data_IF_610378599114
#
_entry.id   IF_610378599114
#
_cell.length_a   1.000
_cell.length_b   1.000
_cell.length_c   1.000
_cell.angle_alpha   90.00
_cell.angle_beta   90.00
_cell.angle_gamma   90.00
#
_symmetry.space_group_name_H-M   'P 1'
#
loop_
_entity.id
_entity.type
_entity.pdbx_description
1 polymer ?
#
# COMPACT_ATOMS: atom_id res chain seq x y z
N UNK A 1 0.31 7.37 -2.99
CA UNK A 1 -0.49 7.29 -1.87
C UNK A 1 0.48 8.06 -1.02
N UNK A 2 1.75 8.51 -0.60
CA UNK A 2 2.68 8.56 0.24
C UNK A 2 2.65 10.38 0.41
N UNK A 3 2.67 10.87 -1.07
CA UNK A 3 2.32 12.82 -0.19
C UNK A 3 1.54 13.12 0.60
N UNK A 4 2.06 13.54 1.51
CA UNK A 4 1.13 14.35 2.62
C UNK A 4 0.12 15.39 1.68
N UNK A 5 0.62 16.42 1.18
CA UNK A 5 -0.68 17.10 0.66
C UNK A 5 -0.50 16.21 -0.86
N UNK A 6 -1.84 15.57 -1.46
CA UNK A 6 -2.21 15.02 -2.71
C UNK A 6 -2.31 15.95 -4.14
N UNK A 7 -3.22 17.67 -3.39
CA UNK A 7 -3.14 18.13 -4.04
C UNK A 7 -2.32 19.23 -4.84
N UNK A 8 -1.44 19.70 -3.48
CA UNK A 8 -0.15 19.94 -4.39
C UNK A 8 0.48 19.02 -4.96
N UNK A 9 0.89 17.74 -5.01
CA UNK A 9 1.68 17.04 -5.74
C UNK A 9 0.31 16.73 -7.48
N UNK A 10 -0.55 16.46 -7.16
CA UNK A 10 -1.52 16.71 -8.57
C UNK A 10 -1.36 17.65 -9.24
N UNK A 11 -1.28 19.18 -8.43
CA UNK A 11 -0.53 20.48 -9.06
C UNK A 11 0.20 20.45 -10.40
N UNK A 12 1.30 19.66 -9.15
CA UNK A 12 2.51 19.86 -9.94
C UNK A 12 3.15 18.52 -10.98
N UNK A 13 2.15 17.64 -10.72
CA UNK A 13 2.14 16.65 -12.24
C UNK A 13 1.73 17.53 -12.80
N UNK A 14 0.13 18.14 -13.17
CA UNK A 14 -0.34 18.61 -14.31
C UNK A 14 0.20 20.06 -14.64
N UNK A 15 1.12 20.79 -13.46
CA UNK A 15 2.10 21.73 -14.46
C UNK A 15 3.43 21.44 -15.33
N UNK A 16 4.21 20.12 -14.99
CA UNK A 16 5.24 19.79 -15.81
C UNK A 16 4.64 19.08 -16.71
N UNK A 17 3.34 18.46 -16.86
CA UNK A 17 3.08 17.39 -18.08
C UNK A 17 3.41 18.46 -19.44
N UNK A 18 3.30 18.20 -20.68
CA UNK A 18 3.06 19.29 -21.71
C UNK A 18 1.29 18.99 -22.26
N UNK A 19 0.89 19.98 -22.76
CA UNK A 19 -0.55 19.74 -23.57
C UNK A 19 -0.86 18.45 -24.48
N UNK A 20 -1.78 17.52 -23.39
CA UNK A 20 -1.82 16.75 -24.00
C UNK A 20 -1.39 15.25 -23.88
N UNK A 21 -0.55 15.70 -22.46
CA UNK A 21 0.30 14.89 -21.74
C UNK A 21 -0.63 13.93 -20.71
N UNK A 22 -0.03 12.67 -20.48
CA UNK A 22 -0.98 11.44 -19.81
C UNK A 22 -0.41 11.39 -18.46
N UNK A 23 -1.21 11.22 -17.00
CA UNK A 23 -0.70 11.57 -16.10
C UNK A 23 -1.16 9.69 -15.61
N UNK A 24 -0.96 8.86 -14.84
CA UNK A 24 -0.97 7.79 -15.22
C UNK A 24 -0.07 7.44 -13.82
N UNK A 25 -1.14 7.03 -12.43
CA UNK A 25 -0.50 6.38 -11.17
C UNK A 25 -1.90 4.99 -10.90
N UNK A 26 -0.71 4.91 -9.51
CA UNK A 26 -1.56 3.34 -9.22
C UNK A 26 -1.83 3.98 -7.50
N UNK A 27 -2.94 3.35 -6.66
CA UNK A 27 -3.55 3.06 -5.45
C UNK A 27 -3.56 1.65 -4.90
N UNK A 28 -2.98 1.14 -4.10
CA UNK A 28 -3.90 0.14 -3.47
C UNK A 28 -5.26 0.41 -3.28
N UNK A 29 -6.20 -0.80 -3.50
CA UNK A 29 -7.41 -0.71 -2.84
C UNK A 29 -7.16 -1.11 -1.33
N UNK A 30 -8.72 -0.95 -0.84
CA UNK A 30 -8.62 -0.89 0.96
C UNK A 30 -7.99 -2.09 0.99
N UNK A 31 -7.74 -2.59 2.76
CA UNK A 31 -7.70 -3.85 2.88
C UNK A 31 -8.67 -4.71 3.11
N UNK A 32 -10.15 -4.36 2.81
CA UNK A 32 -11.00 -5.14 2.47
C UNK A 32 -10.37 -5.82 0.73
N UNK A 33 -9.93 -5.90 -0.05
CA UNK A 33 -9.79 -6.17 -1.02
C UNK A 33 -7.94 -6.77 -1.32
N UNK A 34 -7.48 -6.28 -0.19
CA UNK A 34 -5.36 -6.32 0.31
C UNK A 34 -5.48 -6.91 1.90
N UNK A 35 -6.27 -8.15 2.28
CA UNK A 35 -6.04 -8.55 3.38
C UNK A 35 -5.00 -8.79 4.07
N UNK A 36 -3.67 -9.09 2.71
CA UNK A 36 -2.10 -8.58 3.52
C UNK A 36 -2.12 -8.06 4.67
N UNK A 37 -2.36 -6.61 3.72
CA UNK A 37 -2.16 -5.25 4.53
C UNK A 37 -2.72 -5.41 5.77
N UNK A 38 -3.87 -5.63 5.98
CA UNK A 38 -4.67 -5.68 7.19
C UNK A 38 -3.96 -6.36 8.62
N UNK A 39 -3.55 -8.05 7.82
CA UNK A 39 -3.06 -8.82 8.61
C UNK A 39 -1.30 -8.57 9.18
N UNK A 40 -1.09 -7.81 7.91
CA UNK A 40 0.30 -7.39 8.86
C UNK A 40 0.15 -6.53 9.98
N UNK A 41 -0.75 -5.22 9.74
CA UNK A 41 -0.79 -4.55 10.52
C UNK A 41 -1.37 -5.07 11.97
N UNK A 42 -2.28 -5.73 11.92
CA UNK A 42 -3.04 -6.35 13.08
C UNK A 42 -1.69 -7.46 13.84
N UNK A 43 -0.88 -7.74 12.98
CA UNK A 43 0.00 -8.89 13.70
C UNK A 43 1.04 -8.22 14.21
N UNK A 44 1.60 -7.15 13.45
CA UNK A 44 2.56 -5.61 14.57
C UNK A 44 1.55 -5.42 15.59
N UNK A 45 0.81 -5.07 15.20
CA UNK A 45 -0.41 -3.93 16.46
C UNK A 45 -0.18 -4.97 17.51
N UNK A 46 -0.31 -6.27 17.66
CA UNK A 46 -0.83 -7.47 18.33
C UNK A 46 1.19 -7.43 19.62
N UNK A 47 2.19 -6.79 18.52
CA UNK A 47 3.51 -7.04 19.77
C UNK A 47 3.84 -4.98 20.44
N UNK A 48 2.77 -4.45 20.02
CA UNK A 48 2.83 -2.82 20.79
C UNK A 48 1.30 -2.23 21.25
N UNK A 49 0.57 -3.38 22.04
CA UNK A 49 -0.66 -2.73 22.53
C UNK A 49 -0.96 -1.93 22.66
N UNK A 50 -0.14 -0.72 23.20
CA UNK A 50 -0.32 0.66 23.72
C UNK A 50 0.28 2.06 22.94
N UNK A 51 0.91 1.42 21.57
CA UNK A 51 1.46 2.60 20.76
C UNK A 51 1.73 1.49 19.56
N UNK A 52 0.85 0.94 18.72
CA UNK A 52 1.47 -0.01 17.24
C UNK A 52 1.82 1.27 16.50
N UNK A 53 3.13 0.40 15.27
CA UNK A 53 3.34 0.82 14.21
C UNK A 53 2.15 1.00 13.24
N UNK A 54 1.92 2.33 12.98
CA UNK A 54 1.16 2.41 11.64
C UNK A 54 1.60 2.52 10.06
N UNK A 55 2.88 1.92 9.35
CA UNK A 55 3.18 2.16 9.13
C UNK A 55 2.07 1.32 7.66
N UNK A 56 2.02 0.49 7.78
CA UNK A 56 1.09 -0.54 6.41
C UNK A 56 -0.36 0.39 7.01
N UNK A 57 -0.73 1.12 7.09
CA UNK A 57 -2.08 2.32 7.27
C UNK A 57 -2.25 2.60 5.91
N UNK A 58 -0.75 3.70 5.68
CA UNK A 58 -0.76 4.67 4.76
C UNK A 58 -0.76 4.36 3.32
N UNK A 59 -0.38 2.97 3.34
CA UNK A 59 -0.52 2.42 1.76
C UNK A 59 -1.97 2.45 0.88
N UNK A 60 -2.97 1.65 2.31
CA UNK A 60 -3.92 1.73 1.73
C UNK A 60 -4.80 2.30 2.18
N UNK A 61 -4.80 3.80 2.97
CA UNK A 61 -5.57 5.21 3.37
C UNK A 61 -6.00 5.93 2.33
N UNK A 62 -5.54 5.68 0.87
CA UNK A 62 -5.67 6.49 0.07
C UNK A 62 -6.17 5.41 -1.17
N UNK A 63 -7.55 4.99 -1.38
CA UNK A 63 -8.27 3.96 -2.06
C UNK A 63 -9.60 4.28 -2.34
N UNK A 64 -10.28 5.99 -1.80
CA UNK A 64 -11.84 6.21 -2.50
C UNK A 64 -11.41 6.55 -3.84
N UNK A 65 -12.31 6.53 -4.61
CA UNK A 65 -12.24 6.59 -6.01
C UNK A 65 -12.68 8.26 -6.22
N UNK A 66 -13.86 8.23 -6.05
CA UNK A 66 -14.56 9.82 -5.85
C UNK A 66 -13.85 10.91 -5.81
N UNK A 67 -13.13 11.51 -4.33
CA UNK A 67 -12.12 12.51 -3.96
C UNK A 67 -10.60 12.21 -4.76
N UNK A 68 -10.44 10.71 -5.33
CA UNK A 68 -9.12 11.00 -6.02
C UNK A 68 -9.80 11.97 -7.83
N UNK A 69 -10.64 11.30 -7.81
CA UNK A 69 -11.10 11.93 -9.33
C UNK A 69 -11.47 13.46 -9.57
N UNK A 70 -12.45 14.27 -8.44
CA UNK A 70 -12.66 15.11 -7.91
C UNK A 70 -10.94 16.10 -7.90
N UNK A 71 -10.65 15.68 -7.19
CA UNK A 71 -8.97 16.32 -6.86
C UNK A 71 -8.29 16.39 -8.55
N UNK A 72 -8.57 15.39 -9.49
CA UNK A 72 -7.92 15.54 -10.45
C UNK A 72 -8.50 16.16 -11.82
N UNK A 73 -10.26 16.51 -11.32
CA UNK A 73 -10.77 17.48 -12.19
C UNK A 73 -10.40 19.27 -11.64
N UNK A 74 -10.43 19.30 -10.26
CA UNK A 74 -10.30 20.58 -9.94
C UNK A 74 -8.96 20.97 -10.23
N UNK A 75 -7.79 19.74 -10.06
CA UNK A 75 -6.22 20.28 -10.49
C UNK A 75 -6.25 21.09 -12.23
N UNK A 76 -7.40 20.62 -13.18
CA UNK A 76 -7.59 20.68 -14.03
C UNK A 76 -7.10 19.53 -15.38
N UNK A 77 -7.45 18.27 -15.38
CA UNK A 77 -6.95 16.94 -15.80
C UNK A 77 -8.72 16.73 -16.56
N UNK A 78 -8.26 16.25 -17.47
CA UNK A 78 -9.73 15.75 -18.38
C UNK A 78 -9.42 14.53 -19.01
N UNK A 79 -10.46 13.74 -19.37
CA UNK A 79 -10.85 12.32 -19.72
C UNK A 79 -9.74 11.35 -18.79
N UNK A 80 -10.43 11.15 -17.90
CA UNK A 80 -10.13 10.60 -16.49
C UNK A 80 -10.70 9.05 -16.89
N UNK A 81 -9.44 8.24 -17.11
CA UNK A 81 -9.88 6.88 -17.00
C UNK A 81 -9.84 6.28 -15.54
N UNK A 82 -10.57 5.11 -15.20
CA UNK A 82 -10.41 4.51 -13.70
C UNK A 82 -10.52 3.34 -14.40
N UNK A 83 -9.52 2.34 -13.95
CA UNK A 83 -9.62 0.90 -13.70
C UNK A 83 -9.00 0.34 -12.25
N UNK A 84 -9.95 -0.86 -11.98
CA UNK A 84 -9.48 -1.58 -10.89
C UNK A 84 -8.75 -3.21 -11.21
N UNK A 85 -7.72 -3.29 -10.76
CA UNK A 85 -7.01 -4.71 -11.47
C UNK A 85 -7.00 -4.91 -10.15
N UNK A 86 -7.19 -6.54 -10.50
CA UNK A 86 -6.89 -7.59 -9.39
C UNK A 86 -5.84 -8.23 -10.28
N UNK A 87 -5.23 -9.47 -9.19
CA UNK A 87 -3.84 -10.00 -9.28
C UNK A 87 -3.73 -11.08 -8.13
N UNK A 88 -3.26 -12.01 -8.25
CA UNK A 88 -2.93 -12.89 -7.62
C UNK A 88 -1.56 -13.00 -7.54
N UNK A 89 -0.81 -13.01 -6.97
CA UNK A 89 0.82 -12.72 -6.48
C UNK A 89 0.95 -14.38 -5.24
N UNK A 90 1.65 -15.12 -6.51
CA UNK A 90 2.62 -16.31 -5.62
C UNK A 90 3.49 -15.54 -5.25
N UNK A 91 3.91 -16.42 -3.75
CA UNK A 91 5.11 -15.90 -2.88
C UNK A 91 6.00 -17.48 -3.14
N UNK A 92 6.79 -17.34 -3.61
CA UNK A 92 7.96 -18.46 -3.56
C UNK A 92 8.79 -19.00 -2.64
N UNK A 93 9.29 -17.71 -1.90
CA UNK A 93 9.83 -17.61 -0.73
C UNK A 93 8.97 -16.60 0.59
N UNK A 94 8.31 -17.62 0.94
CA UNK A 94 7.50 -17.01 2.52
C UNK A 94 8.49 -16.32 3.56
N UNK A 95 9.12 -16.85 3.88
CA UNK A 95 9.86 -16.59 5.01
C UNK A 95 11.13 -15.00 3.95
N UNK A 96 11.51 -15.00 3.04
CA UNK A 96 12.22 -13.50 2.32
C UNK A 96 11.23 -12.68 2.48
N UNK A 97 10.03 -13.47 2.09
CA UNK A 97 8.44 -12.25 1.76
C UNK A 97 8.36 -11.78 3.28
N UNK A 98 7.92 -12.37 3.98
CA UNK A 98 8.13 -11.86 5.54
C UNK A 98 8.94 -10.90 6.17
N UNK A 99 10.43 -11.55 6.25
CA UNK A 99 11.75 -10.34 6.34
C UNK A 99 11.67 -9.22 5.45
N UNK A 100 11.02 -9.20 3.94
CA UNK A 100 11.07 -8.08 2.86
C UNK A 100 9.93 -7.05 3.96
N UNK A 101 9.15 -7.91 4.27
CA UNK A 101 8.10 -6.61 4.90
C UNK A 101 8.64 -6.23 6.23
N UNK A 102 9.25 -6.49 6.91
CA UNK A 102 9.95 -6.03 8.12
C UNK A 102 10.71 -5.10 7.74
N UNK A 103 12.01 -5.31 7.11
CA UNK A 103 12.99 -5.15 7.34
C UNK A 103 13.49 -3.99 6.03
N UNK A 104 12.61 -4.54 4.49
CA UNK A 104 12.82 -3.63 3.29
C UNK A 104 11.47 -2.72 3.23
N UNK A 105 11.09 -2.19 4.70
CA UNK A 105 10.07 -0.40 4.72
C UNK A 105 10.50 -0.06 6.35
N UNK A 106 9.27 0.99 6.09
CA UNK A 106 10.31 1.93 7.64
C UNK A 106 9.41 1.63 8.70
N UNK A 107 9.15 0.25 8.99
CA UNK A 107 8.30 -0.46 9.38
C UNK A 107 9.38 -1.01 10.41
N UNK A 108 10.47 -1.39 10.00
CA UNK A 108 11.60 -1.43 11.10
C UNK A 108 12.19 -0.69 12.13
N UNK A 109 12.03 0.62 11.57
CA UNK A 109 12.55 1.98 12.13
C UNK A 109 11.48 2.26 13.07
N UNK A 110 10.38 2.30 12.68
CA UNK A 110 9.20 2.19 14.26
C UNK A 110 8.92 0.88 15.30
N UNK A 111 9.45 -0.51 14.65
CA UNK A 111 9.76 -1.36 15.87
C UNK A 111 10.81 -0.80 16.84
N UNK A 112 12.05 -0.59 16.24
CA UNK A 112 13.62 -0.15 16.80
C UNK A 112 13.03 0.96 17.52
N UNK A 113 12.72 2.01 17.36
CA UNK A 113 12.19 3.26 18.23
C UNK A 113 11.59 2.94 19.04
N UNK A 114 10.30 2.00 18.99
CA UNK A 114 9.74 1.40 20.09
C UNK A 114 10.18 0.63 21.59
N UNK A 115 11.59 -0.14 20.86
CA UNK A 115 12.16 -0.92 21.36
C UNK A 115 11.50 -2.24 22.33
N UNK A 116 12.05 -3.32 22.86
CA UNK A 116 11.33 -4.51 23.84
C UNK A 116 10.68 -5.82 22.35
N UNK A 117 10.50 -5.32 21.09
CA UNK A 117 10.30 -6.72 20.04
C UNK A 117 11.55 -6.20 19.00
N UNK A 118 12.44 -8.06 19.45
CA UNK A 118 13.12 -7.98 18.46
C UNK A 118 12.57 -8.03 17.27
N UNK A 119 12.95 -7.73 15.80
CA UNK A 119 12.27 -7.38 14.70
C UNK A 119 12.36 -9.18 13.98
N UNK A 120 13.01 -10.00 14.30
CA UNK A 120 12.82 -11.00 13.94
C UNK A 120 12.45 -11.87 14.64
N UNK A 121 11.79 -11.60 15.68
CA UNK A 121 10.77 -12.42 15.87
C UNK A 121 8.92 -12.13 15.32
N UNK A 122 9.07 -10.72 14.93
CA UNK A 122 7.90 -9.96 13.98
C UNK A 122 8.04 -10.85 13.08
N UNK A 123 9.40 -11.01 11.82
CA UNK A 123 9.31 -11.92 10.74
C UNK A 123 8.72 -13.17 11.09
N UNK A 124 9.20 -13.96 11.91
CA UNK A 124 8.74 -15.13 12.42
C UNK A 124 7.37 -15.45 12.63
N UNK A 125 6.83 -14.20 12.78
CA UNK A 125 5.15 -14.43 13.30
C UNK A 125 4.50 -14.04 11.93
N UNK A 126 5.26 -13.02 11.29
CA UNK A 126 4.64 -12.74 10.04
C UNK A 126 4.54 -13.90 9.17
N UNK A 127 5.58 -14.34 9.01
CA UNK A 127 5.31 -15.97 8.23
C UNK A 127 4.86 -17.36 8.33
N UNK A 128 4.52 -17.22 10.12
CA UNK A 128 3.53 -18.17 10.46
C UNK A 128 1.88 -17.68 10.07
N UNK A 129 1.41 -16.32 10.22
CA UNK A 129 0.26 -15.87 10.10
C UNK A 129 -0.16 -15.75 8.78
N UNK A 130 0.99 -15.08 7.56
CA UNK A 130 0.69 -15.49 6.15
C UNK A 130 0.83 -16.91 5.98
N UNK A 131 1.17 -17.41 6.10
CA UNK A 131 1.60 -18.87 5.86
C UNK A 131 0.15 -19.90 5.99
N UNK A 132 -0.27 -19.17 7.24
CA UNK A 132 -1.54 -19.95 7.77
C UNK A 132 -3.09 -19.33 7.16
N UNK A 133 -3.06 -18.34 6.99
CA UNK A 133 -4.14 -17.30 6.00
C UNK A 133 -3.93 -17.83 4.47
N UNK A 134 -3.02 -17.35 3.66
CA UNK A 134 -2.72 -17.95 2.31
C UNK A 134 -2.13 -19.02 1.32
N UNK A 135 -1.50 -19.88 2.69
CA UNK A 135 -1.22 -20.76 2.24
C UNK A 135 0.74 -21.17 2.62
N UNK A 136 1.45 -22.23 2.10
CA UNK A 136 2.49 -21.86 2.04
C UNK A 136 3.11 -22.51 0.92
N UNK A 137 2.68 -23.57 0.03
CA UNK A 137 3.20 -24.31 -0.79
C UNK A 137 1.67 -24.47 -2.26
N UNK A 138 1.68 -23.51 -2.68
CA UNK A 138 1.92 -22.21 -2.99
C UNK A 138 1.23 -21.36 -2.15
N UNK A 139 2.17 -20.10 -1.17
CA UNK A 139 1.48 -19.26 -0.66
C UNK A 139 0.99 -17.81 -1.84
N UNK A 140 -0.40 -18.13 -1.87
CA UNK A 140 -1.12 -17.21 -3.14
C UNK A 140 -1.95 -16.14 -2.33
N UNK A 141 -1.15 -14.68 -2.48
CA UNK A 141 -2.04 -13.46 -1.91
C UNK A 141 -2.58 -12.60 -2.90
N UNK A 142 -4.22 -12.44 -3.04
CA UNK A 142 -4.47 -11.92 -3.77
C UNK A 142 -4.64 -10.33 -3.26
N UNK A 143 -4.51 -9.57 -4.45
CA UNK A 143 -3.96 -8.19 -4.94
C UNK A 143 -4.85 -7.10 -5.57
N UNK A 144 -5.51 -6.17 -5.13
CA UNK A 144 -6.40 -4.99 -5.79
C UNK A 144 -5.23 -3.82 -5.91
N UNK A 145 -5.52 -3.12 -7.05
CA UNK A 145 -4.98 -2.07 -6.81
C UNK A 145 -6.33 -1.29 -8.02
N UNK A 146 -6.15 0.03 -8.16
CA UNK A 146 -7.20 1.05 -8.44
C UNK A 146 -5.95 2.12 -9.58
N UNK A 147 -6.27 2.05 -10.54
CA UNK A 147 -5.24 3.19 -11.81
C UNK A 147 -5.75 3.61 -12.05
N UNK A 148 -5.22 5.00 -12.25
CA UNK A 148 -6.39 6.13 -12.88
C UNK A 148 -5.19 6.83 -14.10
N UNK A 149 -6.04 7.13 -14.94
CA UNK A 149 -5.03 8.11 -15.69
C UNK A 149 -6.03 9.36 -16.77
N UNK A 150 -4.88 9.68 -16.35
CA UNK A 150 -5.57 11.15 -16.96
C UNK A 150 -5.16 12.34 -17.73
N UNK A 151 -5.76 12.82 -18.63
CA UNK A 151 -4.77 13.99 -19.63
C UNK A 151 -4.70 15.38 -18.86
N UNK A 152 -3.62 16.12 -19.48
CA UNK A 152 -3.61 17.24 -19.52
C UNK A 152 -3.80 17.94 -20.71
N UNK A 153 -5.23 19.22 -20.76
CA UNK A 153 -5.69 20.03 -21.78
C UNK A 153 -4.96 21.44 -21.99
#
# INVERSE_FOLDING_TARGET
MFFPDKEASYREAYRVLSPGGRYVFSVWDSWRHNRIGALIDATVAAFFPADPPTFFQAPFAYHLIDPIKEALIDTGFRDISIAVIRREQQIADLPQFARGNTYGSPLVDQVRARGGVDPDHLVAELERVIGREFGTNPCRVPLQAIVFEATRR
#
